data_IF_120702838879
#
_entry.id   IF_120702838879
#
_cell.length_a   1.000
_cell.length_b   1.000
_cell.length_c   1.000
_cell.angle_alpha   90.00
_cell.angle_beta   90.00
_cell.angle_gamma   90.00
#
_symmetry.space_group_name_H-M   'P 1'
#
loop_
_entity.id
_entity.type
_entity.pdbx_description
1 polymer ?
#
# COMPACT_ATOMS: atom_id res chain seq x y z
N UNK A 1 -19.66 15.67 0.64
CA UNK A 1 -18.36 16.44 1.42
C UNK A 1 -17.83 15.39 3.18
N UNK A 2 -19.10 14.84 3.31
CA UNK A 2 -19.26 14.60 4.87
C UNK A 2 -18.09 13.26 5.07
N UNK A 3 -17.05 12.80 4.45
CA UNK A 3 -16.21 12.18 4.70
C UNK A 3 -14.72 11.90 4.96
N UNK A 4 -14.86 13.90 4.93
CA UNK A 4 -12.99 13.93 4.73
C UNK A 4 -13.36 15.30 5.68
N UNK A 5 -11.91 14.83 6.37
CA UNK A 5 -11.27 15.55 7.78
C UNK A 5 -10.11 16.69 7.19
N UNK A 6 -10.04 18.00 7.32
CA UNK A 6 -9.00 18.55 7.34
C UNK A 6 -8.58 19.22 8.74
N UNK A 7 -7.35 18.44 9.56
CA UNK A 7 -7.56 19.30 10.62
C UNK A 7 -6.94 20.60 10.68
N UNK A 8 -6.29 21.02 9.31
CA UNK A 8 -5.69 22.31 9.58
C UNK A 8 -5.82 22.44 8.06
N UNK A 9 -6.76 23.28 7.98
CA UNK A 9 -7.12 23.78 6.64
C UNK A 9 -5.85 24.88 5.61
N UNK A 10 -5.70 25.94 6.53
CA UNK A 10 -4.49 26.90 6.12
C UNK A 10 -3.07 25.95 5.89
N UNK A 11 -2.68 25.20 6.85
CA UNK A 11 -1.69 24.23 5.93
C UNK A 11 -1.51 23.81 5.38
N UNK A 12 -2.99 22.28 5.15
CA UNK A 12 -3.28 21.98 3.67
C UNK A 12 -3.01 22.75 2.78
N UNK A 13 -3.93 24.13 2.23
CA UNK A 13 -3.76 25.06 1.21
C UNK A 13 -2.23 25.22 0.79
N UNK A 14 -1.52 26.04 1.99
CA UNK A 14 -0.29 25.86 1.85
C UNK A 14 0.42 24.74 0.85
N UNK A 15 0.47 23.62 1.36
CA UNK A 15 1.45 22.20 0.93
C UNK A 15 0.22 22.60 -0.43
N UNK A 16 -0.71 22.27 -0.65
CA UNK A 16 -1.34 22.46 -2.12
C UNK A 16 -0.61 23.53 -2.98
N UNK A 17 -0.75 24.65 -2.49
CA UNK A 17 -0.48 25.53 -3.30
C UNK A 17 1.01 24.94 -3.76
N UNK A 18 2.21 25.11 -2.84
CA UNK A 18 3.26 24.58 -3.34
C UNK A 18 3.37 23.08 -4.59
N UNK A 19 2.83 22.48 -4.32
CA UNK A 19 2.42 21.25 -5.37
C UNK A 19 2.07 21.81 -6.71
N UNK A 20 1.05 22.63 -6.64
CA UNK A 20 0.31 23.36 -7.78
C UNK A 20 1.54 24.00 -8.87
N UNK A 21 2.16 24.60 -7.58
CA UNK A 21 3.15 26.07 -8.25
C UNK A 21 4.16 25.15 -8.95
N UNK A 22 4.52 23.79 -7.93
CA UNK A 22 5.83 23.03 -8.85
C UNK A 22 5.34 22.32 -9.78
N UNK A 23 4.44 22.18 -9.96
CA UNK A 23 3.67 21.49 -11.46
C UNK A 23 3.84 19.99 -11.50
N UNK A 24 3.34 19.61 -12.36
CA UNK A 24 3.50 17.95 -13.01
C UNK A 24 4.73 17.39 -12.75
N UNK A 25 6.19 17.92 -12.98
CA UNK A 25 7.39 17.59 -13.49
C UNK A 25 8.09 17.71 -12.16
N UNK A 26 7.30 18.02 -10.73
CA UNK A 26 8.49 18.34 -9.56
C UNK A 26 7.30 16.93 -8.47
N UNK A 27 6.13 16.84 -9.28
CA UNK A 27 5.20 15.37 -8.88
C UNK A 27 5.94 14.69 -8.92
N UNK A 28 5.68 13.49 -7.57
CA UNK A 28 5.42 11.97 -7.82
C UNK A 28 4.41 11.82 -6.77
N UNK A 29 3.50 10.33 -6.83
CA UNK A 29 2.45 9.76 -6.04
C UNK A 29 3.30 8.44 -5.56
N UNK A 30 3.28 8.65 -3.95
CA UNK A 30 3.75 7.05 -3.23
C UNK A 30 2.45 6.90 -2.60
N UNK A 31 1.91 5.52 -2.95
CA UNK A 31 0.51 4.47 -2.30
C UNK A 31 1.14 3.17 -1.86
N UNK A 32 0.42 2.89 -0.58
CA UNK A 32 0.14 1.65 -0.41
C UNK A 32 -0.91 0.83 -1.37
N UNK A 33 -0.84 -0.74 -1.36
CA UNK A 33 -2.31 -1.14 -2.11
C UNK A 33 -2.90 -1.79 -1.32
N UNK A 34 -3.10 -2.42 -0.39
CA UNK A 34 -4.25 -3.13 0.66
C UNK A 34 -4.98 -2.18 1.21
N UNK A 35 -5.92 -2.00 1.31
CA UNK A 35 -7.13 -0.82 1.85
C UNK A 35 -6.65 0.34 1.18
N UNK A 36 -5.82 0.97 0.77
CA UNK A 36 -6.06 1.62 -0.19
C UNK A 36 -6.21 2.11 -1.92
N UNK A 37 -5.32 1.56 -2.57
CA UNK A 37 -5.57 0.70 -3.91
C UNK A 37 -6.39 -0.15 -3.61
N UNK A 38 -6.83 -1.01 -2.78
CA UNK A 38 -8.43 -1.70 -3.23
C UNK A 38 -8.93 -0.71 -1.77
N UNK A 39 -10.42 -2.01 -2.66
CA UNK A 39 -11.35 -1.45 -1.27
C UNK A 39 -10.95 -2.23 0.60
N UNK A 40 -10.87 -1.60 1.60
CA UNK A 40 -10.99 -2.20 2.77
C UNK A 40 -12.22 -3.07 3.29
N UNK A 41 -13.73 -2.85 2.30
CA UNK A 41 -14.89 -3.55 2.68
C UNK A 41 -15.36 -3.75 1.78
N UNK A 42 -15.70 -5.06 1.16
CA UNK A 42 -16.28 -5.61 0.22
C UNK A 42 -17.57 -6.54 0.39
N UNK A 43 -18.86 -6.19 0.42
CA UNK A 43 -20.23 -6.79 0.64
C UNK A 43 -20.03 -6.60 2.34
N UNK A 44 -20.02 -5.84 2.50
CA UNK A 44 -20.25 -5.43 4.17
C UNK A 44 -19.04 -6.30 4.97
N UNK A 45 -17.81 -6.74 4.39
CA UNK A 45 -16.80 -7.49 5.38
C UNK A 45 -15.41 -6.90 5.06
N UNK A 46 -14.73 -6.54 6.25
CA UNK A 46 -13.74 -6.10 6.18
C UNK A 46 -12.56 -7.17 5.24
N UNK A 47 -11.65 -6.62 4.45
CA UNK A 47 -11.12 -7.50 3.61
C UNK A 47 -9.78 -6.57 3.84
N UNK A 48 -8.81 -7.44 4.95
CA UNK A 48 -7.37 -6.58 5.78
C UNK A 48 -5.95 -6.14 4.48
N UNK A 49 -6.21 -7.41 3.74
CA UNK A 49 -5.15 -7.55 2.92
C UNK A 49 -5.10 -8.62 1.78
N UNK A 50 -3.86 -8.51 0.86
CA UNK A 50 -4.86 -9.83 -0.13
C UNK A 50 -4.09 -10.96 0.37
N UNK A 51 -3.50 -11.10 1.38
CA UNK A 51 -3.13 -12.43 2.38
C UNK A 51 -3.59 -13.18 2.81
N UNK A 52 -4.78 -12.21 3.49
CA UNK A 52 -5.83 -12.47 4.11
C UNK A 52 -6.78 -13.42 3.31
N UNK A 53 -7.19 -13.26 1.97
CA UNK A 53 -8.10 -13.90 1.20
C UNK A 53 -7.41 -15.31 1.40
N UNK A 54 -5.78 -15.43 0.70
CA UNK A 54 -5.38 -16.90 1.00
C UNK A 54 -5.26 -17.63 1.81
N UNK A 55 -5.85 -16.92 3.16
CA UNK A 55 -5.16 -17.60 3.98
C UNK A 55 -6.96 -17.87 5.00
N UNK A 56 -8.15 -16.81 4.37
CA UNK A 56 -9.81 -17.22 4.74
C UNK A 56 -9.92 -18.04 4.21
N UNK A 57 -9.55 -18.02 2.47
CA UNK A 57 -10.39 -19.27 1.09
C UNK A 57 -9.81 -20.12 1.19
N UNK A 58 -8.88 -20.91 2.31
CA UNK A 58 -8.63 -22.16 2.27
C UNK A 58 -7.94 -22.38 1.46
N UNK A 59 -7.00 -21.79 -0.23
CA UNK A 59 -6.38 -22.51 -0.96
C UNK A 59 -5.46 -23.22 -0.95
N UNK A 60 -4.53 -22.69 0.63
CA UNK A 60 -3.51 -23.87 0.41
C UNK A 60 -3.59 -24.64 1.41
N UNK A 61 -4.97 -25.12 2.10
CA UNK A 61 -5.26 -26.03 2.87
C UNK A 61 -5.30 -25.61 4.52
N UNK A 62 -6.54 -26.43 5.67
CA UNK A 62 -6.80 -25.60 6.50
C UNK A 62 -5.59 -25.97 7.56
N UNK A 63 -4.52 -26.86 7.63
CA UNK A 63 -2.87 -26.84 8.13
C UNK A 63 -2.12 -25.00 7.85
N UNK A 64 -2.53 -25.01 6.62
CA UNK A 64 -1.99 -23.69 6.54
C UNK A 64 -2.64 -22.18 7.07
N UNK A 65 -3.94 -22.35 6.56
CA UNK A 65 -4.95 -21.27 7.33
C UNK A 65 -4.72 -21.32 9.07
N UNK A 66 -4.60 -22.33 9.61
CA UNK A 66 -4.75 -22.21 11.12
C UNK A 66 -3.60 -21.89 12.00
N UNK A 67 -2.33 -22.26 10.66
CA UNK A 67 -1.10 -21.68 11.22
C UNK A 67 -0.43 -20.18 10.80
N UNK A 68 -1.20 -19.67 9.84
CA UNK A 68 -1.23 -18.29 8.86
C UNK A 68 -1.86 -17.39 9.91
N UNK A 69 -3.07 -17.93 10.83
CA UNK A 69 -3.76 -16.97 11.47
C UNK A 69 -3.24 -16.96 13.02
N UNK A 70 -2.49 -17.74 13.55
CA UNK A 70 -1.47 -17.95 14.53
C UNK A 70 -0.60 -16.68 14.40
N UNK A 71 0.15 -17.25 13.53
CA UNK A 71 0.98 -16.07 13.08
C UNK A 71 1.01 -14.55 13.50
N UNK A 72 -0.33 -14.74 12.75
CA UNK A 72 -1.10 -13.45 12.08
C UNK A 72 -1.65 -12.56 13.93
N UNK A 73 -1.74 -13.35 14.67
CA UNK A 73 -2.54 -13.19 16.11
C UNK A 73 -1.49 -12.92 17.19
N UNK A 74 -0.65 -13.61 16.66
CA UNK A 74 0.71 -12.98 17.73
C UNK A 74 1.48 -12.15 17.60
N UNK A 75 1.67 -11.86 16.24
CA UNK A 75 2.69 -10.45 15.34
C UNK A 75 2.10 -9.70 15.17
N UNK A 76 0.66 -9.44 15.32
CA UNK A 76 -0.32 -8.25 15.14
C UNK A 76 -0.55 -7.78 16.38
N UNK A 77 -0.57 -8.28 17.26
CA UNK A 77 -0.06 -7.54 18.73
C UNK A 77 0.62 -7.36 19.53
N UNK A 78 1.89 -7.39 18.47
CA UNK A 78 3.04 -6.46 18.80
C UNK A 78 3.15 -5.51 17.75
N UNK A 79 2.66 -5.38 16.95
CA UNK A 79 2.88 -4.30 15.45
C UNK A 79 1.93 -3.39 16.22
N UNK A 80 0.52 -3.19 16.97
CA UNK A 80 0.32 -1.90 17.63
C UNK A 80 0.68 -2.07 18.55
N UNK A 81 1.39 -2.60 19.67
CA UNK A 81 1.08 -2.62 20.92
C UNK A 81 2.15 -1.33 21.42
N UNK A 82 1.86 -0.04 21.74
CA UNK A 82 2.30 1.26 22.18
C UNK A 82 3.33 0.75 23.05
N UNK A 83 3.72 -0.31 23.49
CA UNK A 83 4.93 -0.33 24.74
C UNK A 83 5.88 -0.63 24.02
N UNK A 84 5.86 -1.90 22.97
CA UNK A 84 7.17 -2.06 22.35
C UNK A 84 7.95 -1.34 21.29
N UNK A 85 9.22 -0.88 21.50
CA UNK A 85 10.06 0.07 21.08
C UNK A 85 9.72 -0.28 19.45
N UNK A 86 10.26 0.39 18.60
CA UNK A 86 9.63 0.38 17.00
C UNK A 86 11.32 -0.08 16.54
N UNK A 87 12.47 -0.52 17.04
CA UNK A 87 13.24 -1.42 16.81
C UNK A 87 12.91 -3.25 17.12
N UNK A 88 12.71 -3.17 18.11
CA UNK A 88 11.77 -4.78 18.79
C UNK A 88 10.90 -4.89 18.12
N UNK A 89 9.90 -3.98 17.30
CA UNK A 89 8.99 -4.32 16.33
C UNK A 89 9.00 -4.53 14.91
N UNK A 90 10.78 -3.69 14.68
CA UNK A 90 11.00 -3.95 13.27
C UNK A 90 11.35 -5.48 13.52
N UNK A 91 12.28 -5.68 13.86
CA UNK A 91 12.84 -7.83 14.38
C UNK A 91 11.52 -8.37 14.12
N UNK A 92 10.52 -7.78 15.26
CA UNK A 92 9.22 -8.77 15.05
C UNK A 92 8.80 -8.97 13.97
N UNK A 93 8.23 -7.86 13.12
CA UNK A 93 8.16 -7.58 11.74
C UNK A 93 8.25 -8.42 10.73
N UNK A 94 10.01 -8.15 11.04
CA UNK A 94 10.60 -9.39 10.11
C UNK A 94 10.77 -10.74 9.94
N UNK A 95 10.71 -10.99 11.68
CA UNK A 95 10.48 -12.28 12.02
C UNK A 95 9.11 -13.21 11.21
N UNK A 96 8.23 -12.27 11.47
CA UNK A 96 6.62 -12.74 10.78
C UNK A 96 6.99 -13.12 9.71
N UNK A 97 7.14 -11.95 9.13
CA UNK A 97 6.89 -12.20 7.16
C UNK A 97 8.47 -13.14 6.56
N UNK A 98 9.37 -13.49 7.67
CA UNK A 98 10.69 -14.66 7.10
C UNK A 98 9.59 -16.04 7.73
N UNK A 99 9.09 -16.36 8.55
CA UNK A 99 8.23 -17.85 9.48
C UNK A 99 7.20 -17.55 8.12
N UNK A 100 6.06 -16.72 7.76
CA UNK A 100 5.15 -16.61 6.92
C UNK A 100 5.57 -16.53 5.48
N UNK A 101 6.87 -16.36 4.67
CA UNK A 101 7.19 -17.05 3.66
C UNK A 101 7.72 -18.40 3.99
N UNK A 102 8.11 -18.98 4.90
CA UNK A 102 8.46 -20.29 4.76
C UNK A 102 7.33 -21.04 5.00
N UNK A 103 6.45 -20.81 5.49
CA UNK A 103 5.28 -21.55 5.59
C UNK A 103 4.51 -21.17 4.30
N UNK A 104 4.31 -20.60 3.63
CA UNK A 104 3.84 -20.54 1.95
C UNK A 104 4.50 -21.30 1.41
N UNK A 105 6.31 -21.10 1.55
CA UNK A 105 6.60 -22.26 0.32
C UNK A 105 7.20 -23.84 1.19
N UNK A 106 6.50 -24.38 1.78
CA UNK A 106 6.35 -25.57 2.33
C UNK A 106 5.11 -25.85 2.17
N UNK A 107 4.27 -25.21 1.96
CA UNK A 107 3.00 -25.27 1.48
C UNK A 107 2.27 -25.76 -0.04
N UNK A 108 3.45 -24.97 -0.52
CA UNK A 108 3.89 -25.18 -2.05
C UNK A 108 2.84 -23.90 -2.94
N UNK A 109 3.08 -22.85 -2.35
CA UNK A 109 2.62 -21.30 -2.45
C UNK A 109 3.07 -21.31 -3.85
N UNK A 110 2.27 -21.11 -5.12
CA UNK A 110 2.33 -20.86 -6.70
C UNK A 110 1.61 -19.84 -7.43
N UNK A 111 1.86 -19.84 -8.61
CA UNK A 111 1.10 -18.67 -9.78
C UNK A 111 -0.23 -19.37 -9.89
N UNK A 112 -0.60 -20.81 -9.49
CA UNK A 112 -1.89 -21.06 -9.72
C UNK A 112 -2.97 -20.76 -7.94
N UNK A 113 -2.12 -20.54 -7.04
CA UNK A 113 -3.02 -20.25 -5.95
C UNK A 113 -2.88 -18.80 -5.76
N UNK A 114 -2.24 -18.06 -6.77
CA UNK A 114 -2.52 -16.11 -7.10
C UNK A 114 -3.54 -15.97 -7.90
N UNK A 115 -3.41 -16.84 -8.66
CA UNK A 115 -4.77 -17.13 -10.11
C UNK A 115 -5.94 -17.43 -9.26
N UNK A 116 -6.46 -18.29 -8.74
CA UNK A 116 -7.36 -18.84 -7.69
C UNK A 116 -8.24 -17.49 -6.64
N UNK A 117 -6.75 -17.01 -5.76
CA UNK A 117 -7.20 -16.08 -5.08
C UNK A 117 -7.74 -14.83 -5.92
N UNK A 118 -7.32 -14.52 -7.29
CA UNK A 118 -7.70 -13.22 -7.82
C UNK A 118 -9.02 -13.03 -8.75
N UNK A 119 -9.59 -14.64 -8.61
CA UNK A 119 -10.80 -14.74 -8.83
C UNK A 119 -12.09 -14.62 -7.61
N UNK A 120 -11.19 -14.44 -6.26
CA UNK A 120 -11.92 -14.08 -5.04
C UNK A 120 -12.67 -12.51 -5.49
N UNK A 121 -14.07 -12.69 -5.22
CA UNK A 121 -15.12 -11.35 -5.21
C UNK A 121 -14.54 -10.22 -4.10
N UNK A 122 -14.05 -11.17 -2.87
CA UNK A 122 -13.00 -9.86 -2.06
C UNK A 122 -12.30 -8.92 -3.01
N UNK A 123 -11.17 -9.35 -3.67
CA UNK A 123 -10.56 -8.37 -4.17
C UNK A 123 -11.47 -7.75 -5.27
N UNK A 124 -11.34 -5.86 -5.04
CA UNK A 124 -12.26 -5.03 -5.30
C UNK A 124 -10.72 -3.93 -5.46
N UNK A 125 -10.92 -3.04 -6.49
CA UNK A 125 -10.37 -1.74 -6.37
C UNK A 125 -10.95 -0.71 -6.26
N UNK A 126 -10.08 0.69 -5.50
CA UNK A 126 -11.04 1.55 -4.69
C UNK A 126 -11.76 1.95 -5.78
N UNK A 127 -13.12 2.71 -5.83
CA UNK A 127 -13.52 3.12 -6.82
C UNK A 127 -13.16 4.61 -6.73
N UNK A 128 -12.97 5.20 -7.97
CA UNK A 128 -12.32 5.95 -8.46
C UNK A 128 -11.04 5.97 -8.63
N UNK A 129 -10.10 4.56 -8.69
CA UNK A 129 -8.57 4.36 -8.62
C UNK A 129 -8.36 4.68 -9.79
N UNK A 130 -9.19 3.67 -11.13
CA UNK A 130 -8.91 3.73 -12.60
C UNK A 130 -8.83 5.30 -12.95
N UNK A 131 -9.49 5.94 -12.97
CA UNK A 131 -9.45 7.65 -13.48
C UNK A 131 -8.67 7.94 -12.53
N UNK A 132 -7.84 7.94 -11.26
CA UNK A 132 -6.75 8.72 -11.01
C UNK A 132 -5.86 8.18 -11.39
N UNK A 133 -5.26 7.04 -11.69
CA UNK A 133 -4.15 6.27 -12.52
C UNK A 133 -3.84 6.77 -13.42
N UNK A 134 -5.40 6.62 -14.64
CA UNK A 134 -5.03 7.04 -16.26
C UNK A 134 -4.64 8.53 -16.62
N UNK A 135 -5.10 9.62 -15.33
CA UNK A 135 -4.39 11.02 -14.85
C UNK A 135 -3.33 11.26 -14.56
N UNK A 136 -2.37 10.35 -13.72
CA UNK A 136 -1.09 10.07 -13.46
C UNK A 136 -0.54 9.61 -14.99
N UNK A 137 -0.69 8.99 -15.42
CA UNK A 137 -0.15 8.34 -16.65
C UNK A 137 -0.13 9.55 -17.65
N UNK A 138 -1.32 9.77 -18.26
CA UNK A 138 -1.49 10.79 -19.10
C UNK A 138 -0.78 12.58 -18.85
N UNK A 139 -0.32 12.34 -17.25
CA UNK A 139 0.50 13.65 -17.25
C UNK A 139 1.63 12.97 -16.67
N UNK A 140 2.39 11.80 -17.20
CA UNK A 140 3.75 10.93 -16.90
C UNK A 140 3.82 11.43 -15.50
N UNK A 141 3.23 11.35 -14.37
CA UNK A 141 3.72 11.79 -13.23
C UNK A 141 3.82 10.16 -12.26
N UNK A 142 5.35 9.98 -11.96
CA UNK A 142 5.10 8.10 -11.51
C UNK A 142 4.11 8.29 -10.46
N UNK A 143 3.80 6.96 -10.09
CA UNK A 143 3.35 6.23 -8.90
C UNK A 143 4.40 5.15 -8.68
N UNK A 144 4.77 5.25 -7.04
CA UNK A 144 5.21 3.82 -6.78
C UNK A 144 4.43 3.47 -5.73
N UNK A 145 4.19 2.16 -6.08
CA UNK A 145 3.14 1.42 -4.98
C UNK A 145 3.56 1.24 -4.27
N UNK A 146 3.61 0.89 -2.67
CA UNK A 146 4.36 0.29 -1.24
C UNK A 146 3.65 -0.59 -0.90
N UNK A 147 4.15 -1.84 -0.76
CA UNK A 147 3.21 -2.63 -0.09
C UNK A 147 3.96 -3.98 0.88
N UNK A 148 3.68 -4.52 1.54
CA UNK A 148 4.40 -5.65 2.49
C UNK A 148 3.34 -6.66 1.90
N UNK A 149 2.72 -6.68 0.32
CA UNK A 149 1.90 -8.17 -0.15
C UNK A 149 2.72 -9.01 0.30
N UNK A 150 2.13 -10.28 1.30
CA UNK A 150 2.38 -11.68 1.40
C UNK A 150 2.66 -12.68 0.18
N UNK A 151 1.30 -12.33 -0.94
CA UNK A 151 1.63 -12.31 -1.96
C UNK A 151 2.32 -12.23 -3.05
N UNK A 152 2.93 -11.14 -2.93
CA UNK A 152 4.30 -10.65 -3.62
C UNK A 152 4.00 -9.77 -4.70
N UNK A 153 4.96 -9.29 -5.50
CA UNK A 153 4.64 -8.46 -6.98
C UNK A 153 3.72 -9.19 -7.32
N UNK A 154 3.66 -9.98 -7.92
CA UNK A 154 3.02 -10.97 -8.76
C UNK A 154 1.29 -10.84 -8.78
N UNK A 155 1.13 -10.92 -7.57
CA UNK A 155 -0.40 -10.64 -7.44
C UNK A 155 -1.01 -9.02 -7.47
N UNK A 156 -0.15 -8.31 -7.34
CA UNK A 156 -0.18 -6.98 -7.41
C UNK A 156 -0.26 -6.53 -8.63
N UNK A 157 0.59 -7.40 -9.32
CA UNK A 157 0.45 -6.75 -11.28
C UNK A 157 -0.69 -7.21 -11.57
N UNK A 158 -0.98 -8.71 -11.49
CA UNK A 158 -2.38 -8.96 -11.69
C UNK A 158 -3.48 -8.86 -11.34
N UNK A 159 -3.39 -8.05 -10.46
CA UNK A 159 -4.86 -7.36 -9.85
C UNK A 159 -5.02 -5.92 -10.62
N UNK A 160 -4.45 -5.27 -11.03
CA UNK A 160 -3.90 -3.95 -11.79
C UNK A 160 -4.34 -4.30 -13.25
N UNK A 161 -3.62 -5.20 -13.69
CA UNK A 161 -3.94 -6.21 -15.15
C UNK A 161 -5.13 -6.51 -15.65
N UNK A 162 -5.69 -6.84 -14.43
CA UNK A 162 -7.15 -7.75 -14.32
C UNK A 162 -8.22 -6.70 -14.83
N UNK A 163 -7.70 -5.51 -14.16
CA UNK A 163 -8.53 -4.10 -14.15
C UNK A 163 -8.32 -3.06 -15.04
N UNK A 164 -7.33 -3.52 -16.13
CA UNK A 164 -6.69 -2.27 -17.02
C UNK A 164 -6.43 -1.56 -16.45
N UNK A 165 -5.71 -1.45 -15.34
CA UNK A 165 -4.88 -0.51 -14.62
C UNK A 165 -3.33 -0.25 -14.93
N UNK A 166 -3.02 -1.13 -14.62
CA UNK A 166 -1.77 -1.42 -15.14
C UNK A 166 -0.91 -0.51 -15.89
N UNK A 167 -0.43 0.51 -15.58
CA UNK A 167 0.38 1.41 -16.56
C UNK A 167 1.59 1.92 -16.11
N UNK A 168 2.60 1.95 -17.48
CA UNK A 168 3.95 2.28 -17.86
C UNK A 168 4.65 3.02 -16.34
N UNK A 169 4.13 4.12 -15.86
CA UNK A 169 4.44 5.39 -14.89
C UNK A 169 4.63 4.65 -13.96
N UNK A 170 3.70 3.21 -13.33
CA UNK A 170 3.80 2.51 -12.24
C UNK A 170 5.32 1.96 -12.16
N UNK A 171 5.51 1.79 -10.49
CA UNK A 171 6.35 1.07 -9.87
C UNK A 171 6.42 0.20 -8.65
N UNK A 172 6.44 -1.18 -8.40
CA UNK A 172 6.10 -1.69 -7.63
C UNK A 172 7.27 -1.92 -6.65
N UNK A 173 7.45 -1.67 -5.24
CA UNK A 173 8.17 -1.88 -4.13
C UNK A 173 7.33 -3.21 -3.22
N UNK A 174 7.81 -4.20 -3.53
CA UNK A 174 7.16 -5.40 -2.34
C UNK A 174 7.96 -6.35 -2.51
N UNK A 175 7.33 -7.38 -1.91
CA UNK A 175 7.84 -8.70 -1.92
C UNK A 175 8.09 -9.03 -2.80
N UNK A 176 9.24 -10.23 -3.55
CA UNK A 176 9.40 -10.89 -5.04
C UNK A 176 9.42 -12.48 -4.80
N UNK A 177 8.65 -13.65 -4.97
CA UNK A 177 9.25 -14.87 -4.90
C UNK A 177 10.04 -15.38 -6.20
N UNK A 178 11.24 -16.04 -6.28
CA UNK A 178 11.48 -17.01 -7.03
C UNK A 178 10.65 -18.75 -7.07
N UNK A 179 10.59 -18.40 -8.44
CA UNK A 179 9.96 -19.38 -8.86
C UNK A 179 10.61 -20.51 -9.40
N UNK A 180 10.35 -21.77 -9.32
CA UNK A 180 10.64 -22.88 -10.38
C UNK A 180 9.92 -23.14 -11.31
N UNK A 181 10.64 -23.85 -12.43
CA UNK A 181 9.55 -23.92 -13.82
C UNK A 181 8.40 -24.40 -13.86
N UNK A 182 7.85 -24.78 -12.78
CA UNK A 182 6.37 -25.27 -12.59
C UNK A 182 5.35 -24.29 -12.08
N UNK A 183 6.23 -22.99 -11.80
CA UNK A 183 5.37 -21.45 -11.00
C UNK A 183 5.26 -22.13 -9.77
N UNK A 184 6.11 -22.59 -8.74
CA UNK A 184 5.75 -23.13 -7.50
C UNK A 184 7.14 -21.89 -6.88
N UNK A 185 6.64 -21.50 -5.92
CA UNK A 185 8.24 -20.76 -4.53
C UNK A 185 8.88 -21.80 -4.26
N UNK A 186 10.12 -21.18 -4.50
CA UNK A 186 10.99 -21.54 -4.14
C UNK A 186 12.27 -20.88 -2.68
N UNK A 187 12.10 -19.50 -2.93
CA UNK A 187 12.32 -18.44 -2.13
C UNK A 187 11.82 -17.10 -1.98
N UNK A 188 11.95 -16.68 -1.22
CA UNK A 188 11.71 -15.01 -1.42
C UNK A 188 12.87 -14.10 -1.59
N UNK A 189 12.81 -12.91 -2.33
CA UNK A 189 13.70 -12.52 -2.81
C UNK A 189 14.55 -11.54 -1.33
N UNK A 190 15.64 -10.95 -0.71
CA UNK A 190 15.73 -9.82 0.20
C UNK A 190 16.04 -8.81 -0.59
N UNK A 191 15.71 -7.48 0.08
CA UNK A 191 15.02 -7.51 1.23
C UNK A 191 13.85 -8.12 1.63
N UNK A 192 13.00 -8.07 2.63
CA UNK A 192 12.06 -8.44 2.86
C UNK A 192 11.43 -7.31 3.16
N UNK A 193 10.18 -6.69 2.59
CA UNK A 193 9.31 -5.60 3.33
C UNK A 193 8.12 -6.21 3.94
N UNK A 194 8.20 -5.09 5.06
CA UNK A 194 6.62 -5.25 5.59
C UNK A 194 6.69 -3.83 6.08
N UNK A 195 5.59 -4.12 7.16
CA UNK A 195 5.27 -1.96 7.59
C UNK A 195 5.81 -0.90 7.89
N UNK A 196 6.70 -1.35 8.87
CA UNK A 196 8.09 -0.32 9.33
C UNK A 196 9.28 -0.56 8.88
N UNK A 197 9.55 -1.14 7.42
CA UNK A 197 10.64 -0.59 6.48
C UNK A 197 9.96 -0.30 4.77
N UNK A 198 8.94 0.11 4.42
CA UNK A 198 8.40 0.89 3.63
C UNK A 198 8.95 2.24 3.71
N UNK A 199 10.14 2.25 3.34
CA UNK A 199 10.55 4.11 3.31
C UNK A 199 11.67 4.17 1.89
N UNK A 200 11.83 5.02 1.97
CA UNK A 200 13.15 5.58 0.82
C UNK A 200 14.15 4.31 0.07
N UNK A 201 14.99 3.79 1.50
CA UNK A 201 15.75 2.90 0.77
C UNK A 201 15.54 1.62 0.25
N UNK A 202 13.74 1.50 0.69
CA UNK A 202 13.48 0.28 -0.03
C UNK A 202 13.36 0.83 -1.68
N UNK A 203 12.83 1.67 -2.24
CA UNK A 203 12.86 2.63 -3.15
C UNK A 203 14.20 2.32 -3.69
N UNK A 204 15.18 2.73 -3.16
CA UNK A 204 15.99 2.89 -3.58
C UNK A 204 16.97 1.68 -4.30
N UNK A 205 16.45 0.17 -3.67
CA UNK A 205 16.78 -0.83 -4.30
C UNK A 205 16.16 -1.57 -5.24
N UNK A 206 15.48 -0.86 -5.93
CA UNK A 206 14.64 -0.79 -6.92
C UNK A 206 15.06 0.31 -8.05
N UNK A 207 16.33 0.60 -8.14
CA UNK A 207 16.69 1.42 -9.43
C UNK A 207 15.81 2.27 -10.33
N UNK A 208 14.98 1.74 -11.18
CA UNK A 208 14.30 2.02 -12.09
C UNK A 208 12.69 2.68 -10.77
N UNK A 209 12.95 2.56 -9.94
CA UNK A 209 11.73 3.37 -9.20
C UNK A 209 12.24 4.79 -8.92
N UNK A 210 13.61 4.39 -8.41
CA UNK A 210 14.48 5.44 -7.82
C UNK A 210 14.38 6.28 -8.85
N UNK A 211 15.06 6.25 -9.88
CA UNK A 211 15.07 7.21 -11.19
C UNK A 211 14.10 7.90 -11.21
N UNK A 212 12.94 7.34 -11.41
CA UNK A 212 11.59 8.04 -11.72
C UNK A 212 11.29 9.20 -10.64
N UNK A 213 11.60 9.54 -9.80
CA UNK A 213 11.14 10.26 -8.34
C UNK A 213 12.32 10.76 -8.02
N UNK A 214 13.57 10.95 -8.19
CA UNK A 214 14.34 11.18 -7.47
C UNK A 214 15.20 12.89 -7.52
N UNK A 215 14.40 13.56 -8.68
CA UNK A 215 14.29 14.47 -9.28
C UNK A 215 12.78 15.35 -9.05
N UNK A 216 12.00 14.35 -8.21
CA UNK A 216 10.66 15.50 -7.93
C UNK A 216 10.08 15.10 -6.91
N UNK A 217 10.61 16.79 -5.69
CA UNK A 217 10.99 16.39 -4.67
C UNK A 217 9.23 17.11 -3.64
N UNK A 218 8.55 17.13 -4.91
CA UNK A 218 6.77 17.03 -4.22
C UNK A 218 6.00 15.63 -3.86
N UNK A 219 5.58 15.32 -2.95
CA UNK A 219 4.76 13.91 -3.00
C UNK A 219 2.91 13.89 -2.30
N UNK A 220 2.34 13.14 -3.44
CA UNK A 220 1.26 12.87 -2.52
C UNK A 220 1.21 11.64 -2.12
N UNK A 221 1.09 11.27 -1.13
CA UNK A 221 1.24 10.11 -0.09
C UNK A 221 -0.14 9.88 0.34
N UNK A 222 -0.37 8.20 -0.14
CA UNK A 222 -1.64 8.07 -0.16
C UNK A 222 -1.72 6.43 0.60
N UNK A 223 -2.17 6.16 1.85
CA UNK A 223 -2.47 4.99 2.42
C UNK A 223 -3.80 4.83 3.72
N UNK A 224 -3.73 4.01 3.99
CA UNK A 224 -5.37 3.60 4.96
C UNK A 224 -4.41 2.73 6.39
N UNK A 225 -2.90 3.26 6.90
CA UNK A 225 -1.91 2.78 7.81
C UNK A 225 -1.10 4.54 8.31
N UNK A 226 -1.19 4.95 9.46
CA UNK A 226 -0.44 5.26 10.20
C UNK A 226 1.21 5.10 10.50
N UNK A 227 1.42 3.80 9.74
CA UNK A 227 2.79 3.03 9.81
C UNK A 227 3.27 3.67 8.71
N UNK A 228 2.59 3.71 7.82
CA UNK A 228 3.19 3.96 6.20
C UNK A 228 3.45 5.51 6.06
N UNK A 229 3.35 6.30 6.57
CA UNK A 229 3.69 7.82 7.02
C UNK A 229 5.84 7.60 6.97
N UNK A 230 5.99 6.94 7.04
CA UNK A 230 7.25 6.16 7.10
C UNK A 230 7.98 5.69 5.70
N UNK A 231 6.37 6.29 4.97
CA UNK A 231 6.70 6.17 3.32
C UNK A 231 7.72 7.27 3.01
N UNK A 232 7.70 8.52 3.83
CA UNK A 232 8.58 9.59 3.43
C UNK A 232 9.82 9.87 4.13
N UNK A 233 10.37 8.47 4.84
CA UNK A 233 11.27 8.53 5.55
C UNK A 233 12.19 8.69 4.53
N UNK A 234 13.43 9.33 4.97
CA UNK A 234 14.66 9.19 4.27
C UNK A 234 15.23 10.42 2.79
N UNK A 235 13.91 10.41 2.40
CA UNK A 235 13.61 10.93 1.11
C UNK A 235 13.91 12.79 1.16
N UNK A 236 14.82 13.26 0.04
CA UNK A 236 14.92 14.63 0.21
C UNK A 236 13.49 15.34 -0.19
N UNK A 237 12.58 15.24 0.56
CA UNK A 237 10.96 15.68 0.34
C UNK A 237 11.12 17.27 0.39
N UNK A 238 10.42 17.93 -0.71
CA UNK A 238 10.53 19.36 -0.58
C UNK A 238 8.53 20.08 0.21
N UNK A 239 7.97 19.22 -0.09
CA UNK A 239 6.52 19.14 -0.13
C UNK A 239 5.92 17.86 0.15
N UNK A 240 5.47 17.72 1.36
CA UNK A 240 4.79 16.12 1.53
C UNK A 240 2.88 16.59 1.63
N UNK A 241 2.34 15.92 1.08
CA UNK A 241 0.78 16.11 1.20
C UNK A 241 0.14 14.82 1.33
N UNK A 242 -0.38 14.60 2.65
CA UNK A 242 -0.54 13.21 3.00
C UNK A 242 -2.25 12.84 3.03
N UNK A 243 -2.62 11.75 2.64
CA UNK A 243 -4.47 11.40 2.93
C UNK A 243 -4.36 9.89 3.21
N UNK A 244 -5.16 10.19 4.58
CA UNK A 244 -5.12 8.93 5.12
C UNK A 244 -6.52 8.32 5.08
N UNK A 245 -6.47 7.06 4.56
CA UNK A 245 -7.77 5.90 4.19
C UNK A 245 -8.20 5.73 5.20
N UNK A 246 -9.06 5.90 6.65
CA UNK A 246 -9.44 5.51 7.88
C UNK A 246 -10.85 5.08 7.17
N UNK A 247 -10.84 3.61 7.23
CA UNK A 247 -11.56 2.30 6.37
C UNK A 247 -12.35 1.95 7.47
N UNK A 248 -12.16 1.62 8.88
CA UNK A 248 -13.17 1.31 9.61
C UNK A 248 -12.55 1.72 11.30
N UNK A 249 -12.56 0.85 12.52
CA UNK A 249 -12.47 1.32 13.82
C UNK A 249 -12.90 3.27 14.09
N UNK A 250 -13.60 4.32 13.19
CA UNK A 250 -13.07 5.38 13.08
C UNK A 250 -13.14 6.19 14.79
N UNK A 251 -13.53 5.81 15.60
CA UNK A 251 -13.94 6.27 16.88
C UNK A 251 -12.62 5.96 17.49
N UNK A 252 -11.58 4.82 17.24
CA UNK A 252 -10.44 4.26 17.86
C UNK A 252 -9.18 4.90 17.29
N UNK A 253 -9.57 5.48 16.42
CA UNK A 253 -8.18 5.64 15.42
C UNK A 253 -7.71 7.01 14.96
N UNK A 254 -9.20 7.79 14.80
CA UNK A 254 -9.46 9.20 14.33
C UNK A 254 -8.28 10.16 14.48
N UNK A 255 -7.97 10.37 16.12
CA UNK A 255 -7.49 11.27 16.54
C UNK A 255 -5.62 10.87 15.90
N UNK A 256 -5.49 9.63 16.20
CA UNK A 256 -4.27 9.01 15.97
C UNK A 256 -3.85 9.68 13.88
N UNK A 257 -5.04 9.68 13.01
CA UNK A 257 -4.93 9.83 11.75
C UNK A 257 -5.19 11.40 11.62
N UNK A 258 -6.04 12.07 12.08
CA UNK A 258 -5.54 13.50 12.05
C UNK A 258 -4.10 14.15 12.13
N UNK A 259 -3.48 14.00 13.52
CA UNK A 259 -2.13 13.88 13.81
C UNK A 259 -1.31 13.80 13.11
N UNK A 260 -1.37 12.46 11.95
CA UNK A 260 -0.35 12.27 11.14
C UNK A 260 -0.65 12.22 9.61
N UNK A 261 -2.09 12.89 9.45
CA UNK A 261 -2.13 12.97 7.99
C UNK A 261 -3.09 14.40 7.58
N UNK A 262 -2.57 14.98 6.44
CA UNK A 262 -2.97 16.25 5.76
C UNK A 262 -4.51 16.86 5.73
N UNK A 263 -5.13 14.84 5.36
CA UNK A 263 -6.93 14.72 5.63
C UNK A 263 -6.90 13.75 5.50
N UNK A 264 -8.05 13.28 5.91
CA UNK A 264 -8.48 11.67 6.81
C UNK A 264 -9.74 11.77 5.90
N UNK A 265 -9.88 10.37 5.02
CA UNK A 265 -11.29 9.94 4.31
C UNK A 265 -11.90 9.14 5.03
N UNK A 266 -13.00 9.15 5.77
CA UNK A 266 -13.66 8.29 6.25
C UNK A 266 -14.53 7.27 5.17
N UNK A 267 -14.82 5.98 6.26
CA UNK A 267 -15.90 5.11 5.89
C UNK A 267 -15.17 4.35 4.21
N UNK A 268 -14.24 3.90 3.96
CA UNK A 268 -13.73 3.60 2.88
C UNK A 268 -13.73 4.35 1.24
N UNK A 269 -13.85 5.93 1.30
CA UNK A 269 -14.10 6.93 0.77
C UNK A 269 -13.19 6.37 -0.38
N UNK A 270 -13.50 7.03 -1.98
CA UNK A 270 -13.80 7.23 -3.37
C UNK A 270 -12.23 7.55 -3.07
N UNK A 271 -11.48 7.28 -4.78
CA UNK A 271 -10.65 8.39 -4.80
C UNK A 271 -10.83 9.74 -5.34
N UNK A 272 -12.28 9.74 -5.00
CA UNK A 272 -12.79 11.68 -5.59
C UNK A 272 -11.74 12.75 -5.12
N UNK A 273 -11.18 12.47 -3.73
CA UNK A 273 -10.86 13.69 -3.55
C UNK A 273 -9.54 13.99 -3.58
N UNK A 274 -8.99 13.15 -3.74
CA UNK A 274 -7.18 13.33 -4.24
C UNK A 274 -7.30 13.23 -5.73
N UNK A 275 -8.44 12.37 -6.60
CA UNK A 275 -8.38 12.99 -7.82
C UNK A 275 -8.48 14.52 -8.59
N UNK A 276 -9.51 15.05 -6.97
CA UNK A 276 -9.91 16.52 -7.58
C UNK A 276 -8.39 17.58 -7.00
N UNK A 277 -7.97 16.73 -6.33
CA UNK A 277 -6.14 17.96 -5.73
C UNK A 277 -5.61 17.69 -7.17
N UNK A 278 -5.43 16.37 -7.79
CA UNK A 278 -4.41 16.11 -9.01
C UNK A 278 -4.86 16.64 -10.03
N UNK A 279 -6.68 17.01 -10.41
CA UNK A 279 -6.73 18.09 -11.27
C UNK A 279 -6.35 19.37 -11.52
N UNK A 280 -5.82 19.69 -10.07
CA UNK A 280 -5.65 21.17 -9.48
C UNK A 280 -4.01 21.68 -10.39
N UNK A 281 -3.57 20.44 -9.89
CA UNK A 281 -1.89 19.92 -10.59
C UNK A 281 -1.92 20.22 -12.26
N UNK A 282 -2.26 19.07 -12.42
CA UNK A 282 -2.83 18.87 -14.30
C UNK A 282 -3.08 19.99 -14.81
N UNK A 283 -4.05 20.88 -14.22
CA UNK A 283 -5.11 21.91 -14.86
C UNK A 283 -3.97 23.46 -15.23
N UNK A 284 -2.61 23.48 -14.77
CA UNK A 284 -1.94 24.14 -15.21
C UNK A 284 -0.90 23.88 -16.10
#
# INVERSE_FOLDING_TARGET
MENIIIQNQEKFDEKLKVIVSGGIDKLHVRMDFDGTITKAIVGGKIVPSLISVLRDEDFLGADYSQKAHALYNKYHAIEIDPVVSVADKKIAMRKWWETHFDLLIEKGFSKCHIQRALQSARIRLRDGFGEFAAMLVKNKIPLVIMSCSGMGVDMIKMVLEKNNVLFDNMRIVTNQYEWNDDGVAIAVKEPIVHTLNKDEESIRRIPDAYKTIKNRPNVLLLTDSVADITMADGAKIGTLLSFGFLNSNIDKQLGAFEKNFDAVLLNDAPMNFPKDILKNVCGK
#
